data_IF_601934439485
#
_entry.id   IF_601934439485
#
_cell.length_a   1.000
_cell.length_b   1.000
_cell.length_c   1.000
_cell.angle_alpha   90.00
_cell.angle_beta   90.00
_cell.angle_gamma   90.00
#
_symmetry.space_group_name_H-M   'P 1'
#
loop_
_entity.id
_entity.type
_entity.pdbx_description
1 polymer ?
#
# COMPACT_ATOMS: atom_id res chain seq x y z
N UNK A 1 -20.25 -31.20 10.89
CA UNK A 1 -19.06 -30.59 10.11
C UNK A 1 -18.56 -28.90 9.95
N UNK A 2 -19.31 -28.62 11.24
CA UNK A 2 -19.03 -26.91 11.80
C UNK A 2 -17.91 -26.80 12.43
N UNK A 3 -16.90 -27.49 13.19
CA UNK A 3 -16.10 -27.27 13.44
C UNK A 3 -14.61 -26.76 12.44
N UNK A 4 -14.44 -28.14 11.06
CA UNK A 4 -13.62 -28.12 10.38
C UNK A 4 -13.73 -26.39 9.45
N UNK A 5 -15.02 -25.91 9.32
CA UNK A 5 -15.19 -24.49 8.50
C UNK A 5 -15.09 -23.32 9.43
N UNK A 6 -15.27 -23.44 10.65
CA UNK A 6 -14.60 -22.13 11.88
C UNK A 6 -13.30 -22.58 11.77
N UNK A 7 -12.41 -23.48 12.24
CA UNK A 7 -11.28 -23.38 12.25
C UNK A 7 -10.28 -22.98 10.91
N UNK A 8 -10.91 -23.05 9.46
CA UNK A 8 -10.28 -22.76 8.55
C UNK A 8 -10.40 -20.96 8.38
N UNK A 9 -11.82 -20.60 8.91
CA UNK A 9 -12.15 -18.96 8.61
C UNK A 9 -11.17 -18.62 9.54
N UNK A 10 -10.96 -18.56 10.57
CA UNK A 10 -10.23 -18.72 12.04
C UNK A 10 -8.72 -18.48 11.72
N UNK A 11 -8.31 -19.35 10.57
CA UNK A 11 -7.00 -19.29 9.91
C UNK A 11 -7.00 -17.69 8.80
N UNK A 12 -8.17 -18.30 7.94
CA UNK A 12 -7.82 -16.73 7.05
C UNK A 12 -8.05 -15.76 7.61
N UNK A 13 -8.52 -15.53 8.83
CA UNK A 13 -8.98 -14.32 9.25
C UNK A 13 -7.47 -13.87 10.03
N UNK A 14 -6.53 -14.62 10.69
CA UNK A 14 -5.18 -14.77 10.88
C UNK A 14 -4.27 -14.92 9.96
N UNK A 15 -4.12 -15.06 8.74
CA UNK A 15 -3.48 -14.80 7.59
C UNK A 15 -3.89 -13.31 6.99
N UNK A 16 -5.03 -12.79 6.59
CA UNK A 16 -5.52 -11.61 6.33
C UNK A 16 -5.22 -10.94 7.12
N UNK A 17 -4.95 -10.40 8.46
CA UNK A 17 -4.50 -9.88 9.38
C UNK A 17 -2.83 -9.74 8.92
N UNK A 18 -2.10 -10.43 8.86
CA UNK A 18 -0.93 -10.23 8.88
C UNK A 18 -0.61 -9.83 7.83
N UNK A 19 -0.96 -10.18 6.31
CA UNK A 19 -1.35 -9.34 5.15
C UNK A 19 -1.18 -8.12 5.71
N UNK A 20 -2.40 -7.49 5.93
CA UNK A 20 -2.70 -6.35 6.28
C UNK A 20 -1.34 -5.98 7.49
N UNK A 21 -0.99 -6.25 8.10
CA UNK A 21 0.06 -5.71 9.33
C UNK A 21 1.14 -5.41 8.16
N UNK A 22 2.00 -6.42 7.08
CA UNK A 22 3.12 -6.37 6.35
C UNK A 22 2.52 -5.23 5.54
N UNK A 23 1.44 -5.30 5.03
CA UNK A 23 1.22 -4.22 3.85
C UNK A 23 1.13 -2.81 4.17
N UNK A 24 0.40 -2.13 5.35
CA UNK A 24 0.83 -1.42 6.19
C UNK A 24 2.54 -0.94 6.16
N UNK A 25 2.93 -1.66 6.94
CA UNK A 25 4.50 -1.79 7.49
C UNK A 25 4.94 -0.87 5.97
N UNK A 26 5.26 -1.64 5.28
CA UNK A 26 5.60 -1.84 3.92
C UNK A 26 5.45 -0.45 3.45
N UNK A 27 4.05 -0.11 3.11
CA UNK A 27 3.14 1.52 2.48
C UNK A 27 3.96 2.88 3.43
N UNK A 28 4.42 2.32 4.94
CA UNK A 28 4.72 3.05 6.12
C UNK A 28 6.39 3.39 5.80
N UNK A 29 7.21 2.91 5.28
CA UNK A 29 8.77 2.76 4.86
C UNK A 29 8.34 3.49 3.41
N UNK A 30 7.90 2.68 2.58
CA UNK A 30 7.84 3.48 0.88
C UNK A 30 7.46 4.92 0.96
N UNK A 31 6.44 5.08 1.41
CA UNK A 31 5.82 6.64 2.29
C UNK A 31 7.34 7.18 2.81
N UNK A 32 7.79 6.97 3.64
CA UNK A 32 9.22 7.74 4.18
C UNK A 32 10.31 7.24 3.29
N UNK A 33 10.64 6.86 2.50
CA UNK A 33 11.50 6.43 1.40
C UNK A 33 11.12 7.93 0.73
N UNK A 34 9.73 7.65 0.21
CA UNK A 34 9.67 8.89 -0.96
C UNK A 34 9.74 9.99 -0.03
N UNK A 35 9.68 10.97 1.14
CA UNK A 35 9.60 11.88 2.14
C UNK A 35 11.12 12.30 2.25
N UNK A 36 12.12 11.43 1.89
CA UNK A 36 13.31 11.43 2.39
C UNK A 36 13.97 11.83 0.94
N UNK A 37 13.93 10.66 -0.53
CA UNK A 37 14.70 10.41 -1.18
C UNK A 37 14.23 11.12 -2.18
N UNK A 38 12.52 11.81 -2.89
CA UNK A 38 12.49 12.51 -3.58
C UNK A 38 12.82 12.97 -4.31
N UNK A 39 13.46 14.10 -4.50
CA UNK A 39 14.23 15.16 -4.38
C UNK A 39 15.68 14.47 -5.42
N UNK A 40 16.21 13.91 -4.47
CA UNK A 40 17.33 12.82 -5.53
C UNK A 40 17.28 11.89 -5.98
N UNK A 41 15.90 11.18 -6.43
CA UNK A 41 15.43 10.05 -7.31
C UNK A 41 14.87 11.13 -8.28
N UNK A 42 14.21 12.34 -8.38
CA UNK A 42 13.74 13.16 -9.49
C UNK A 42 14.68 13.87 -9.73
N UNK A 43 16.00 14.37 -9.51
CA UNK A 43 17.25 14.75 -9.93
C UNK A 43 18.17 13.71 -10.98
N UNK A 44 17.53 12.39 -10.43
CA UNK A 44 18.53 11.45 -10.71
C UNK A 44 17.74 11.20 -12.75
N UNK A 45 16.40 10.77 -12.18
CA UNK A 45 15.36 10.50 -13.57
C UNK A 45 15.43 11.75 -14.79
N UNK A 46 15.49 12.99 -14.07
CA UNK A 46 15.59 14.00 -14.83
C UNK A 46 17.01 14.22 -15.67
N UNK A 47 17.78 13.59 -15.01
CA UNK A 47 19.75 13.71 -15.29
C UNK A 47 19.53 12.92 -16.56
N UNK A 48 18.60 11.50 -16.76
CA UNK A 48 18.82 9.69 -17.23
C UNK A 48 17.46 10.49 -18.26
N UNK A 49 17.31 10.89 -18.00
CA UNK A 49 16.19 11.27 -19.16
C UNK A 49 16.17 12.71 -20.15
N UNK A 50 17.42 13.52 -19.96
CA UNK A 50 17.94 14.64 -20.75
C UNK A 50 17.33 15.84 -20.38
N UNK A 51 16.48 16.07 -19.40
CA UNK A 51 15.27 17.25 -19.21
C UNK A 51 16.11 18.23 -18.76
N UNK A 52 16.20 19.64 -19.88
CA UNK A 52 16.46 20.70 -19.77
C UNK A 52 16.20 21.23 -18.54
N UNK A 53 17.26 22.30 -17.80
CA UNK A 53 16.65 22.53 -16.18
C UNK A 53 15.36 23.53 -16.44
N UNK A 54 15.30 24.69 -17.61
CA UNK A 54 13.99 25.43 -17.84
C UNK A 54 12.83 24.27 -17.47
N UNK A 55 12.56 23.41 -17.75
CA UNK A 55 11.61 22.22 -17.31
C UNK A 55 11.56 21.21 -16.32
N UNK A 56 12.83 21.52 -15.45
CA UNK A 56 13.03 20.46 -14.07
C UNK A 56 12.28 20.58 -13.36
N UNK A 57 11.24 21.96 -12.99
CA UNK A 57 10.70 22.35 -11.84
C UNK A 57 9.20 21.63 -12.11
N UNK A 58 8.99 21.25 -13.82
CA UNK A 58 7.59 20.80 -14.34
C UNK A 58 8.02 19.22 -13.91
N UNK A 59 8.76 18.67 -14.29
CA UNK A 59 9.03 17.28 -14.61
C UNK A 59 9.08 17.09 -12.92
N UNK A 60 9.54 17.34 -12.44
CA UNK A 60 9.62 17.42 -10.49
C UNK A 60 8.42 17.16 -9.88
N UNK A 61 7.37 18.23 -10.70
CA UNK A 61 5.99 18.36 -10.10
C UNK A 61 5.25 16.90 -10.51
N UNK A 62 4.92 16.76 -11.69
CA UNK A 62 4.46 15.26 -12.63
C UNK A 62 5.32 14.63 -11.60
N UNK A 63 6.53 13.94 -11.51
CA UNK A 63 7.00 12.88 -10.66
C UNK A 63 6.82 12.56 -9.23
N UNK A 64 6.52 13.76 -8.65
CA UNK A 64 5.65 13.73 -7.03
C UNK A 64 4.55 13.72 -7.24
N UNK A 65 3.86 14.09 -8.69
CA UNK A 65 2.62 13.33 -8.53
C UNK A 65 1.86 12.64 -8.56
N UNK A 66 2.92 11.89 -9.91
CA UNK A 66 2.51 10.19 -9.96
C UNK A 66 3.01 9.38 -8.55
N UNK A 67 4.08 9.59 -7.93
CA UNK A 67 4.57 8.88 -6.75
C UNK A 67 3.20 9.06 -5.80
N UNK A 68 2.54 10.14 -5.35
CA UNK A 68 1.71 10.34 -4.40
C UNK A 68 0.11 9.57 -4.69
N UNK A 69 -0.18 9.08 -6.36
CA UNK A 69 -1.00 8.64 -6.63
C UNK A 69 -0.81 7.30 -6.75
N UNK A 70 0.84 6.98 -7.35
CA UNK A 70 1.17 5.13 -7.10
C UNK A 70 0.53 4.68 -5.00
N UNK A 71 1.14 5.90 -4.28
CA UNK A 71 0.85 5.57 -2.58
C UNK A 71 -0.41 5.50 -2.65
N UNK A 72 -0.96 6.24 -2.98
CA UNK A 72 -2.74 6.06 -2.93
C UNK A 72 -3.50 5.01 -3.45
N UNK A 73 -2.86 4.45 -4.56
CA UNK A 73 -3.61 3.48 -5.40
C UNK A 73 -2.98 1.88 -4.58
N UNK A 74 -1.88 1.94 -3.86
CA UNK A 74 -1.47 1.15 -2.66
C UNK A 74 -1.64 0.93 -1.61
N UNK A 75 -2.65 2.00 -0.43
CA UNK A 75 -3.11 2.08 0.15
C UNK A 75 -4.67 1.79 0.21
N UNK A 76 -5.32 2.20 -1.24
CA UNK A 76 -6.50 1.58 -1.41
C UNK A 76 -6.58 0.13 -1.45
N UNK A 77 -5.54 -0.74 -2.70
CA UNK A 77 -6.04 -2.02 -2.43
C UNK A 77 -5.12 -2.92 -1.33
N UNK A 78 -4.53 -2.10 -0.71
CA UNK A 78 -4.25 -3.02 1.08
C UNK A 78 -5.71 -3.06 1.60
N UNK A 79 -6.44 -1.75 2.03
CA UNK A 79 -7.67 -1.99 2.18
C UNK A 79 -8.56 -2.56 1.27
N UNK A 80 -8.59 -2.93 0.18
CA UNK A 80 -9.63 -3.90 -0.76
C UNK A 80 -9.10 -5.42 -0.33
N UNK A 81 -7.57 -5.83 -0.61
CA UNK A 81 -7.45 -6.83 -0.39
C UNK A 81 -6.93 -7.29 1.03
N UNK A 82 -7.01 -6.74 2.20
CA UNK A 82 -6.80 -7.50 3.39
C UNK A 82 -7.70 -6.72 4.05
N UNK A 83 -8.17 -5.47 4.29
CA UNK A 83 -8.75 -4.79 5.16
C UNK A 83 -10.24 -5.55 4.56
N UNK A 84 -10.76 -5.03 3.69
CA UNK A 84 -11.86 -5.79 3.54
C UNK A 84 -12.10 -7.26 4.27
N UNK A 85 -11.41 -8.36 3.40
CA UNK A 85 -11.67 -9.36 4.05
C UNK A 85 -11.77 -9.78 5.21
N UNK A 86 -10.84 -9.12 6.40
CA UNK A 86 -10.31 -9.37 7.56
C UNK A 86 -11.53 -8.79 8.43
N UNK A 87 -11.97 -7.89 8.02
CA UNK A 87 -13.15 -7.56 8.60
C UNK A 87 -14.32 -8.30 8.36
N UNK A 88 -14.89 -8.78 7.07
CA UNK A 88 -15.73 -9.80 6.72
C UNK A 88 -15.58 -11.05 7.77
N UNK A 89 -15.06 -11.38 7.67
CA UNK A 89 -14.46 -12.84 8.31
C UNK A 89 -14.61 -12.57 9.68
N UNK A 90 -13.87 -11.27 10.91
CA UNK A 90 -14.28 -10.86 12.19
C UNK A 90 -15.86 -10.73 12.23
N UNK A 91 -16.46 -9.79 11.26
CA UNK A 91 -17.75 -9.93 11.85
C UNK A 91 -18.64 -10.82 11.63
N UNK A 92 -18.32 -11.66 10.50
CA UNK A 92 -18.86 -13.19 10.08
C UNK A 92 -19.04 -14.50 11.53
N UNK A 93 -17.23 -13.88 12.29
CA UNK A 93 -17.10 -14.87 13.52
C UNK A 93 -18.08 -14.31 15.07
N UNK A 94 -18.03 -12.65 14.90
CA UNK A 94 -19.31 -11.95 15.79
C UNK A 94 -20.43 -12.20 15.81
N UNK A 95 -20.65 -12.18 14.43
CA UNK A 95 -22.51 -12.94 14.40
C UNK A 95 -22.95 -14.46 14.75
N UNK A 96 -21.72 -15.13 14.78
CA UNK A 96 -22.01 -16.85 14.94
C UNK A 96 -21.95 -17.54 16.64
N UNK A 97 -21.58 -16.09 17.70
CA UNK A 97 -21.34 -16.29 19.11
C UNK A 97 -22.05 -15.64 19.63
#
# INVERSE_FOLDING_TARGET
MNNSRSDWLGWVEKISFRCLLVSIVMLTVCSGAVWIADDFIISLHAKFLGVNEANLDRFSYDAKLIHYQFLGFFKLGTGLLFLIPWLVLRCSRGAIG
#
